data_IF_077198772780
#
_entry.id   IF_077198772780
#
_cell.length_a   1.000
_cell.length_b   1.000
_cell.length_c   1.000
_cell.angle_alpha   90.00
_cell.angle_beta   90.00
_cell.angle_gamma   90.00
#
_symmetry.space_group_name_H-M   'P 1'
#
loop_
_entity.id
_entity.type
_entity.pdbx_description
1 polymer ?
#
# COMPACT_ATOMS: atom_id res chain seq x y z
N UNK A 1 42.05 -12.98 11.94
CA UNK A 1 41.49 -11.64 11.17
C UNK A 1 39.83 -12.73 10.65
N UNK A 2 39.09 -11.67 10.41
CA UNK A 2 37.78 -12.03 10.00
C UNK A 2 38.13 -11.68 8.24
N UNK A 3 37.66 -12.36 7.14
CA UNK A 3 37.98 -11.87 6.20
C UNK A 3 37.42 -10.66 5.79
N UNK A 4 37.93 -9.82 5.01
CA UNK A 4 37.49 -8.26 4.43
C UNK A 4 36.19 -8.50 3.66
N UNK A 5 35.18 -7.49 3.84
CA UNK A 5 33.86 -7.49 3.53
C UNK A 5 33.89 -7.63 1.94
N UNK A 6 33.70 -8.02 0.91
CA UNK A 6 33.73 -8.65 -0.24
C UNK A 6 32.58 -7.50 -0.55
N UNK A 7 33.18 -6.62 -1.71
CA UNK A 7 31.50 -5.15 -2.29
C UNK A 7 30.65 -6.06 -2.43
N UNK A 8 29.34 -5.43 -2.55
CA UNK A 8 28.53 -6.20 -3.03
C UNK A 8 27.98 -6.24 -4.23
N UNK A 9 28.29 -5.18 -5.47
CA UNK A 9 28.45 -5.62 -6.25
C UNK A 9 29.70 -6.67 -6.85
N UNK A 10 30.72 -6.53 -6.37
CA UNK A 10 31.57 -7.97 -6.69
C UNK A 10 30.73 -9.26 -6.04
N UNK A 11 30.21 -8.95 -5.28
CA UNK A 11 29.58 -10.16 -4.69
C UNK A 11 28.24 -10.92 -5.45
N UNK A 12 27.65 -9.86 -5.79
CA UNK A 12 26.06 -10.51 -6.88
C UNK A 12 26.88 -10.55 -7.92
N UNK A 13 28.09 -10.04 -8.69
CA UNK A 13 28.36 -10.56 -9.74
C UNK A 13 29.16 -12.10 -9.49
N UNK A 14 29.68 -12.38 -8.83
CA UNK A 14 30.22 -13.68 -9.00
C UNK A 14 29.17 -14.33 -8.60
N UNK A 15 27.99 -14.23 -7.32
CA UNK A 15 27.29 -14.87 -7.58
C UNK A 15 26.11 -15.45 -8.44
N UNK A 16 25.73 -14.50 -9.39
CA UNK A 16 25.40 -14.61 -10.76
C UNK A 16 26.25 -15.69 -11.82
N UNK A 17 27.58 -15.79 -11.83
CA UNK A 17 28.23 -16.64 -12.32
C UNK A 17 27.91 -18.03 -12.17
N UNK A 18 27.57 -18.26 -10.74
CA UNK A 18 27.80 -19.28 -10.03
C UNK A 18 26.83 -20.02 -9.41
N UNK A 19 25.26 -19.32 -9.55
CA UNK A 19 23.94 -19.61 -9.72
C UNK A 19 23.75 -20.88 -10.95
N UNK A 20 23.01 -22.31 -10.88
CA UNK A 20 22.57 -22.21 -11.81
C UNK A 20 21.90 -22.19 -13.04
N UNK A 21 22.38 -22.34 -14.07
CA UNK A 21 21.50 -21.75 -15.30
C UNK A 21 22.32 -20.24 -15.87
N UNK A 22 21.71 -19.22 -16.55
CA UNK A 22 22.16 -18.09 -16.90
C UNK A 22 21.92 -17.26 -16.15
N UNK A 23 22.49 -16.41 -15.12
CA UNK A 23 22.37 -15.28 -14.32
C UNK A 23 22.99 -14.42 -14.68
N UNK A 24 22.50 -12.70 -14.80
CA UNK A 24 22.90 -11.68 -14.77
C UNK A 24 22.54 -10.80 -13.55
N UNK A 25 23.92 -9.79 -13.45
CA UNK A 25 23.60 -9.00 -11.95
C UNK A 25 23.59 -7.37 -12.21
N UNK A 26 22.01 -7.03 -11.81
CA UNK A 26 22.11 -5.36 -12.14
C UNK A 26 22.40 -4.63 -10.36
N UNK A 27 23.45 -3.75 -10.81
CA UNK A 27 23.65 -3.41 -9.27
C UNK A 27 22.81 -1.73 -9.04
N UNK A 28 22.28 -1.55 -8.15
CA UNK A 28 21.99 0.09 -7.89
C UNK A 28 22.36 0.31 -6.55
N UNK A 29 22.94 1.75 -6.56
CA UNK A 29 23.52 2.37 -5.69
C UNK A 29 21.39 3.33 -5.14
N UNK A 30 21.36 3.64 -4.31
CA UNK A 30 20.07 4.72 -4.05
C UNK A 30 20.69 6.21 -3.49
N UNK A 31 20.45 6.80 -4.32
CA UNK A 31 20.73 8.50 -4.26
C UNK A 31 19.57 9.01 -2.64
N UNK A 32 18.55 8.30 -2.86
CA UNK A 32 18.02 8.96 -1.40
C UNK A 32 16.92 7.55 -0.97
N UNK A 33 16.54 7.83 0.13
CA UNK A 33 15.98 6.66 0.83
C UNK A 33 14.94 6.16 0.19
N UNK A 34 14.26 6.87 -0.74
CA UNK A 34 12.82 6.70 -1.22
C UNK A 34 13.43 5.66 -2.30
N UNK A 35 14.58 5.56 -3.09
CA UNK A 35 14.93 4.69 -4.24
C UNK A 35 15.15 3.27 -3.99
N UNK A 36 14.78 2.81 -2.66
CA UNK A 36 14.98 1.71 -2.00
C UNK A 36 13.16 0.77 -2.79
N UNK A 37 12.54 1.88 -2.25
CA UNK A 37 10.98 0.97 -1.95
C UNK A 37 10.74 0.39 -3.60
N UNK A 38 10.88 0.71 -4.84
CA UNK A 38 10.68 0.27 -5.50
C UNK A 38 10.54 -1.68 -5.98
N UNK A 39 12.03 -1.56 -5.41
CA UNK A 39 12.10 -3.19 -5.08
C UNK A 39 11.44 -3.64 -3.82
N UNK A 40 12.06 -3.28 -2.88
CA UNK A 40 10.85 -3.58 -1.54
C UNK A 40 9.74 -3.98 -2.03
N UNK A 41 8.93 -3.27 -2.63
CA UNK A 41 7.28 -3.56 -3.11
C UNK A 41 7.45 -4.97 -3.74
N UNK A 42 8.23 -5.38 -4.53
CA UNK A 42 8.29 -6.43 -5.58
C UNK A 42 9.04 -7.54 -4.35
N UNK A 43 9.38 -7.54 -2.96
CA UNK A 43 9.83 -8.73 -2.66
C UNK A 43 8.60 -9.70 -2.26
N UNK A 44 8.99 -11.04 -2.73
CA UNK A 44 8.21 -12.34 -2.47
C UNK A 44 8.47 -12.27 -1.20
N UNK A 45 8.87 -12.05 -0.21
CA UNK A 45 9.16 -12.49 1.28
C UNK A 45 8.35 -11.61 2.44
N UNK A 46 7.43 -12.70 3.02
CA UNK A 46 7.29 -12.10 4.31
C UNK A 46 7.96 -12.25 5.41
N UNK A 47 9.47 -12.00 5.83
CA UNK A 47 10.30 -12.54 6.62
C UNK A 47 11.65 -11.63 6.99
N UNK A 48 12.38 -12.46 6.92
CA UNK A 48 13.59 -11.72 7.59
C UNK A 48 14.42 -10.71 6.96
N UNK A 49 13.50 -11.12 5.20
CA UNK A 49 14.32 -9.77 4.07
C UNK A 49 13.59 -8.49 4.43
N UNK A 50 12.01 -9.17 4.05
CA UNK A 50 11.43 -7.65 4.10
C UNK A 50 11.20 -6.87 5.42
N UNK A 51 11.98 -7.42 6.70
CA UNK A 51 12.07 -6.66 7.71
C UNK A 51 13.58 -6.11 7.72
N UNK A 52 14.60 -6.15 7.19
CA UNK A 52 15.95 -5.71 6.77
C UNK A 52 15.58 -4.50 5.70
N UNK A 53 15.14 -4.87 4.79
CA UNK A 53 14.38 -3.62 3.45
C UNK A 53 13.18 -2.36 4.17
N UNK A 54 12.72 -2.96 5.33
CA UNK A 54 11.61 -1.66 5.74
C UNK A 54 11.89 -1.01 7.40
N UNK A 55 13.52 -1.24 8.13
CA UNK A 55 13.28 -1.17 9.18
C UNK A 55 15.01 -0.37 8.83
N UNK A 56 16.03 -0.46 7.57
CA UNK A 56 17.23 -0.02 7.67
C UNK A 56 17.02 0.56 6.06
N UNK A 57 18.09 1.89 6.64
CA UNK A 57 18.29 2.44 5.21
C UNK A 57 19.48 1.58 4.61
N UNK A 58 18.94 1.25 3.69
CA UNK A 58 19.60 0.78 1.89
C UNK A 58 20.41 1.89 1.35
N UNK A 59 21.54 1.61 1.24
CA UNK A 59 22.37 2.35 0.08
C UNK A 59 22.66 2.06 -1.24
N UNK A 60 22.10 0.36 -1.45
CA UNK A 60 22.60 -0.08 -2.44
C UNK A 60 21.75 -1.63 -2.49
N UNK A 61 21.24 -1.82 -3.36
CA UNK A 61 21.16 -3.78 -3.70
C UNK A 61 21.62 -4.12 -5.31
N UNK A 62 21.40 -5.31 -4.95
CA UNK A 62 21.78 -5.73 -6.78
C UNK A 62 20.37 -6.80 -6.84
N UNK A 63 19.84 -6.69 -8.07
CA UNK A 63 19.37 -7.86 -8.75
C UNK A 63 19.85 -8.55 -9.47
N UNK A 64 19.38 -9.85 -9.64
CA UNK A 64 20.16 -10.78 -10.09
C UNK A 64 18.84 -11.52 -10.95
N UNK A 65 19.02 -11.47 -12.66
CA UNK A 65 18.01 -11.92 -13.61
C UNK A 65 18.22 -13.25 -13.66
N UNK A 66 17.82 -14.28 -13.63
CA UNK A 66 17.99 -16.19 -13.98
C UNK A 66 16.65 -16.48 -14.82
N UNK A 67 17.30 -17.69 -15.20
CA UNK A 67 16.34 -18.67 -15.97
C UNK A 67 14.71 -18.44 -16.16
N UNK A 68 14.08 -17.93 -16.64
CA UNK A 68 12.47 -18.70 -16.83
C UNK A 68 11.59 -17.26 -15.67
N UNK A 69 12.24 -16.11 -16.01
CA UNK A 69 11.42 -14.98 -15.37
C UNK A 69 11.83 -14.48 -13.62
N UNK A 70 12.88 -15.52 -13.37
CA UNK A 70 13.13 -15.22 -12.10
C UNK A 70 14.22 -14.15 -11.25
N UNK A 71 13.98 -13.50 -10.58
CA UNK A 71 14.69 -12.51 -10.12
C UNK A 71 14.91 -12.55 -8.71
N UNK A 72 16.42 -12.23 -8.15
CA UNK A 72 16.84 -12.29 -6.64
C UNK A 72 17.17 -10.82 -6.45
N UNK A 73 16.65 -10.56 -5.01
CA UNK A 73 17.26 -9.22 -4.74
C UNK A 73 18.33 -9.79 -3.95
N UNK A 74 19.38 -8.88 -3.66
CA UNK A 74 20.28 -9.08 -2.85
C UNK A 74 21.03 -7.77 -2.30
N UNK A 75 21.26 -7.89 -1.35
CA UNK A 75 21.65 -6.41 -0.08
C UNK A 75 22.37 -6.68 0.75
N UNK A 76 22.91 -6.09 1.93
CA UNK A 76 23.81 -5.88 3.18
C UNK A 76 22.70 -6.20 3.80
N UNK A 77 23.35 -7.46 5.10
CA UNK A 77 22.77 -7.56 6.37
C UNK A 77 23.32 -6.52 7.48
N UNK A 78 22.86 -5.56 7.78
CA UNK A 78 23.12 -4.37 8.40
C UNK A 78 23.79 -5.05 10.05
N UNK A 79 22.92 -5.60 10.90
CA UNK A 79 23.03 -6.20 11.83
C UNK A 79 24.78 -7.29 11.85
N UNK A 80 25.04 -8.23 10.81
CA UNK A 80 25.62 -8.92 10.60
C UNK A 80 26.35 -8.44 8.98
N UNK A 81 27.57 -7.34 8.96
CA UNK A 81 28.52 -7.06 8.07
C UNK A 81 29.39 -7.80 6.80
N UNK A 82 29.18 -9.35 7.67
CA UNK A 82 30.13 -9.94 6.62
C UNK A 82 28.82 -11.23 6.22
N UNK A 83 27.45 -10.68 5.98
CA UNK A 83 26.44 -11.73 5.57
C UNK A 83 25.84 -10.45 4.70
N UNK A 84 25.02 -11.19 4.09
CA UNK A 84 24.00 -10.74 2.59
C UNK A 84 22.97 -11.25 3.01
N UNK A 85 21.27 -10.69 2.54
CA UNK A 85 20.56 -10.73 2.53
C UNK A 85 20.16 -11.54 0.81
N UNK A 86 19.42 -12.65 0.59
CA UNK A 86 18.87 -12.55 -0.80
C UNK A 86 17.23 -12.92 -0.60
N UNK A 87 16.64 -12.46 -1.52
CA UNK A 87 15.20 -12.77 -1.51
C UNK A 87 14.48 -12.93 -2.70
N UNK A 88 13.76 -13.65 -3.32
CA UNK A 88 12.81 -13.67 -4.49
C UNK A 88 12.28 -12.28 -4.22
N UNK A 89 12.25 -11.84 -6.07
CA UNK A 89 11.34 -10.82 -6.16
C UNK A 89 10.14 -11.42 -6.56
N UNK A 90 8.97 -10.75 -6.93
CA UNK A 90 7.87 -11.25 -7.71
C UNK A 90 8.17 -11.21 -9.23
N UNK A 91 7.86 -12.70 -9.85
CA UNK A 91 8.37 -12.90 -11.26
C UNK A 91 7.69 -11.27 -12.43
N UNK A 92 8.92 -11.32 -13.29
CA UNK A 92 8.72 -10.35 -14.27
C UNK A 92 8.01 -10.65 -15.60
N UNK A 93 6.93 -11.38 -15.24
CA UNK A 93 6.28 -11.74 -16.24
C UNK A 93 4.69 -11.23 -16.86
N UNK A 94 4.51 -10.65 -17.67
CA UNK A 94 3.53 -9.78 -18.46
C UNK A 94 2.23 -10.64 -18.69
N UNK A 95 2.01 -12.08 -18.30
CA UNK A 95 0.84 -12.81 -17.99
C UNK A 95 0.79 -13.26 -16.73
N UNK A 96 1.11 -12.86 -16.25
CA UNK A 96 1.07 -13.45 -14.86
C UNK A 96 0.35 -11.92 -14.43
N UNK A 97 -0.95 -11.97 -13.60
CA UNK A 97 -1.39 -10.67 -12.75
C UNK A 97 -0.90 -10.53 -11.14
N UNK A 98 -1.01 -9.38 -10.51
CA UNK A 98 -1.07 -9.83 -8.94
C UNK A 98 -1.69 -10.62 -7.93
N UNK A 99 -3.10 -10.95 -8.79
CA UNK A 99 -4.39 -11.85 -8.01
C UNK A 99 -3.95 -13.49 -8.26
N UNK A 100 -2.53 -13.64 -9.05
CA UNK A 100 -2.42 -15.15 -9.29
C UNK A 100 -1.82 -15.42 -8.19
N UNK A 101 -0.76 -14.57 -7.13
CA UNK A 101 -0.05 -14.46 -6.15
C UNK A 101 -0.54 -14.84 -5.21
N UNK A 102 -1.85 -14.51 -5.17
CA UNK A 102 -2.67 -14.35 -4.15
C UNK A 102 -3.34 -16.02 -3.83
N UNK A 103 -2.79 -15.96 -2.43
CA UNK A 103 -2.79 -17.81 -1.60
C UNK A 103 -1.32 -18.45 -1.54
N UNK A 104 -0.29 -18.24 -2.45
CA UNK A 104 0.90 -18.93 -2.99
C UNK A 104 1.60 -18.91 -1.81
N UNK A 105 2.28 -19.30 -1.35
CA UNK A 105 3.18 -19.71 -0.36
C UNK A 105 4.20 -19.08 -0.64
N UNK A 106 4.70 -18.29 0.45
CA UNK A 106 6.51 -16.96 -0.13
C UNK A 106 7.36 -17.75 -0.24
N UNK A 107 8.39 -17.87 -1.12
CA UNK A 107 9.21 -18.27 -1.23
C UNK A 107 10.43 -17.99 0.05
N UNK A 108 10.17 -17.19 0.78
CA UNK A 108 11.06 -16.47 1.78
C UNK A 108 12.51 -16.24 1.21
N UNK A 109 13.04 -15.67 1.48
CA UNK A 109 14.54 -14.72 1.49
C UNK A 109 15.59 -15.53 2.47
N UNK A 110 16.68 -15.62 2.34
CA UNK A 110 18.12 -16.65 3.72
C UNK A 110 18.80 -15.11 3.21
N UNK A 111 19.56 -15.42 4.40
CA UNK A 111 21.30 -14.82 4.99
C UNK A 111 22.13 -15.89 4.06
N UNK A 112 22.99 -15.46 3.60
CA UNK A 112 24.27 -16.35 2.94
C UNK A 112 25.32 -15.31 3.64
N UNK A 113 26.40 -15.97 3.61
CA UNK A 113 27.89 -15.78 3.81
C UNK A 113 28.76 -14.79 2.98
N UNK A 114 29.51 -13.72 3.06
CA UNK A 114 30.09 -13.33 2.15
C UNK A 114 30.77 -13.95 1.13
N UNK A 115 31.02 -15.13 1.13
CA UNK A 115 31.80 -16.36 0.27
C UNK A 115 30.79 -16.62 -0.86
N UNK A 116 31.11 -16.05 -2.00
CA UNK A 116 30.13 -16.25 -3.55
C UNK A 116 29.68 -17.57 -3.48
N UNK A 117 30.65 -18.67 -3.42
CA UNK A 117 30.86 -20.45 -3.61
C UNK A 117 29.60 -20.90 -2.36
N UNK A 118 30.09 -20.68 -1.40
CA UNK A 118 29.02 -20.52 -0.31
C UNK A 118 27.30 -20.29 -0.56
N UNK A 119 27.26 -19.00 -0.48
CA UNK A 119 26.38 -18.36 -0.73
C UNK A 119 25.44 -19.01 -2.13
N UNK A 120 26.17 -19.16 -3.44
CA UNK A 120 25.37 -19.74 -4.26
C UNK A 120 24.76 -21.11 -4.40
N UNK A 121 25.81 -22.09 -4.05
CA UNK A 121 25.75 -23.26 -3.16
C UNK A 121 24.04 -23.14 -1.90
N UNK A 122 24.17 -22.53 -0.86
CA UNK A 122 22.62 -21.74 0.13
C UNK A 122 21.64 -21.84 -1.06
N UNK A 123 22.09 -20.80 -2.03
CA UNK A 123 20.86 -20.60 -2.37
C UNK A 123 19.80 -21.92 -3.58
N UNK A 124 20.76 -22.44 -4.25
CA UNK A 124 20.91 -23.44 -4.98
C UNK A 124 19.64 -24.63 -4.52
N UNK A 125 20.35 -24.22 -3.40
CA UNK A 125 19.91 -25.46 -2.47
C UNK A 125 18.49 -25.42 -1.08
N UNK A 126 18.63 -24.26 -0.82
CA UNK A 126 17.64 -23.76 0.10
C UNK A 126 16.42 -22.96 -0.97
N UNK A 127 16.87 -21.66 -1.55
CA UNK A 127 16.30 -20.78 -2.12
C UNK A 127 15.44 -20.90 -3.11
N UNK A 128 16.12 -21.63 -4.30
CA UNK A 128 15.73 -21.60 -5.94
C UNK A 128 14.76 -22.75 -5.99
N UNK A 129 14.55 -23.62 -5.15
CA UNK A 129 13.31 -25.22 -5.19
C UNK A 129 12.11 -24.82 -4.46
N UNK A 130 12.09 -23.43 -3.74
CA UNK A 130 10.79 -22.90 -2.52
C UNK A 130 10.65 -22.03 -3.72
N UNK A 131 11.34 -21.19 -4.54
CA UNK A 131 11.11 -20.19 -5.42
C UNK A 131 10.73 -20.75 -7.16
N UNK A 132 10.71 -21.61 -7.03
CA UNK A 132 10.46 -22.41 -8.75
C UNK A 132 8.89 -23.55 -7.83
N UNK A 133 9.16 -23.78 -6.90
CA UNK A 133 7.42 -24.38 -6.45
C UNK A 133 6.82 -23.11 -6.26
N UNK A 134 7.06 -21.89 -6.04
CA UNK A 134 5.78 -20.71 -6.17
C UNK A 134 5.54 -20.06 -7.32
N UNK A 135 6.58 -20.05 -8.28
CA UNK A 135 6.51 -19.67 -9.86
C UNK A 135 5.48 -20.69 -10.08
N UNK A 136 5.77 -21.86 -10.21
CA UNK A 136 4.68 -23.13 -10.55
C UNK A 136 3.56 -22.93 -10.38
N UNK A 137 3.01 -22.78 -8.83
CA UNK A 137 2.00 -22.02 -8.50
C UNK A 137 1.18 -21.11 -8.91
N UNK A 138 1.72 -19.76 -9.40
CA UNK A 138 1.47 -18.60 -9.82
C UNK A 138 1.01 -19.08 -11.27
N UNK A 139 2.06 -19.95 -12.24
CA UNK A 139 1.37 -20.47 -13.02
C UNK A 139 0.13 -21.06 -13.70
N UNK A 140 0.03 -22.11 -12.80
CA UNK A 140 -0.81 -23.16 -12.18
C UNK A 140 -2.20 -21.59 -12.04
N UNK A 141 -2.57 -20.78 -11.09
CA UNK A 141 -3.39 -20.10 -10.72
C UNK A 141 -3.57 -19.06 -12.16
N UNK A 142 -2.62 -18.52 -13.05
CA UNK A 142 -2.83 -18.14 -14.11
C UNK A 142 -3.22 -19.02 -15.52
N UNK A 143 -3.31 -20.01 -15.52
CA UNK A 143 -3.99 -20.62 -16.32
C UNK A 143 -5.34 -21.69 -15.81
N UNK A 144 -5.47 -21.30 -14.56
CA UNK A 144 -7.32 -22.13 -14.02
C UNK A 144 -7.73 -20.41 -13.91
N UNK A 145 -7.33 -19.43 -13.93
CA UNK A 145 -8.12 -18.15 -13.26
C UNK A 145 -7.27 -16.61 -13.74
N UNK A 146 -7.42 -16.59 -15.29
CA UNK A 146 -6.90 -15.49 -16.38
C UNK A 146 -7.62 -14.35 -15.83
N UNK A 147 -8.42 -14.09 -15.57
CA UNK A 147 -8.97 -12.88 -14.35
C UNK A 147 -10.22 -12.99 -13.74
N UNK A 148 -10.26 -12.71 -12.71
CA UNK A 148 -11.34 -12.27 -11.93
C UNK A 148 -12.28 -12.01 -11.76
N UNK A 149 -13.64 -12.07 -12.10
CA UNK A 149 -14.99 -11.03 -12.62
C UNK A 149 -14.60 -9.82 -11.36
N UNK A 150 -14.03 -8.43 -12.10
CA UNK A 150 -14.38 -7.78 -11.28
C UNK A 150 -15.47 -7.03 -10.92
N UNK A 151 -15.33 -6.72 -9.35
CA UNK A 151 -17.05 -6.46 -8.49
C UNK A 151 -17.23 -5.15 -10.03
N UNK A 152 -18.49 -5.61 -10.31
CA UNK A 152 -19.42 -4.45 -11.08
C UNK A 152 -19.47 -3.20 -10.36
N UNK A 153 -18.80 -2.59 -11.26
CA UNK A 153 -19.47 -1.02 -10.52
C UNK A 153 -20.85 -0.98 -9.85
N UNK A 154 -20.99 -0.23 -8.59
CA UNK A 154 -22.15 -0.17 -8.09
C UNK A 154 -23.06 0.69 -8.72
N UNK A 155 -24.29 0.33 -8.57
CA UNK A 155 -25.03 1.05 -9.55
C UNK A 155 -25.61 2.37 -8.98
N UNK A 156 -25.85 2.97 -10.03
CA UNK A 156 -25.97 5.02 -9.92
C UNK A 156 -26.90 5.13 -9.11
N UNK A 157 -27.31 5.77 -7.54
CA UNK A 157 -28.41 6.13 -7.08
C UNK A 157 -28.58 7.51 -7.61
N UNK A 158 -29.72 7.65 -7.26
CA UNK A 158 -29.96 9.13 -8.04
C UNK A 158 -30.24 9.96 -6.64
N UNK A 159 -30.10 9.63 -5.68
CA UNK A 159 -30.11 10.04 -4.31
C UNK A 159 -28.64 9.91 -3.51
N UNK A 160 -28.27 10.97 -2.57
CA UNK A 160 -27.19 10.36 -1.70
C UNK A 160 -27.41 11.47 -0.53
N UNK A 161 -27.75 10.88 0.41
CA UNK A 161 -27.40 11.36 1.88
C UNK A 161 -25.91 11.28 1.99
N UNK A 162 -25.68 12.72 2.58
CA UNK A 162 -24.44 13.35 3.24
C UNK A 162 -24.24 13.23 4.84
N UNK A 163 -23.71 11.97 5.62
CA UNK A 163 -23.12 12.41 7.02
C UNK A 163 -21.91 13.26 6.98
N UNK A 164 -21.81 13.96 7.98
CA UNK A 164 -20.66 15.25 8.15
C UNK A 164 -20.59 15.04 9.26
N UNK A 165 -19.20 14.63 9.56
CA UNK A 165 -18.73 14.73 11.26
C UNK A 165 -18.30 16.51 11.51
N UNK A 166 -18.66 17.03 11.96
CA UNK A 166 -18.10 18.38 12.39
C UNK A 166 -17.01 18.45 13.57
N UNK A 167 -16.58 19.74 13.38
CA UNK A 167 -15.27 19.82 14.57
C UNK A 167 -15.76 20.07 15.37
N UNK A 168 -17.05 20.19 16.11
CA UNK A 168 -17.78 19.81 17.50
C UNK A 168 -17.84 18.55 17.90
N UNK A 169 -17.65 17.28 16.95
CA UNK A 169 -17.67 15.97 17.20
C UNK A 169 -18.96 15.70 16.85
N UNK A 170 -20.10 17.04 16.90
CA UNK A 170 -21.71 16.25 15.99
C UNK A 170 -21.34 15.16 14.78
N UNK A 171 -22.18 14.10 14.43
CA UNK A 171 -22.44 13.77 13.09
C UNK A 171 -23.74 13.82 12.73
N UNK A 172 -23.93 14.48 11.40
CA UNK A 172 -25.13 14.40 10.98
C UNK A 172 -25.67 15.13 9.14
N UNK A 173 -26.58 15.76 9.60
CA UNK A 173 -27.09 16.02 7.68
C UNK A 173 -27.89 17.10 7.86
N UNK A 174 -27.48 18.24 7.32
CA UNK A 174 -28.34 19.23 7.28
C UNK A 174 -29.85 18.89 6.78
N UNK A 175 -31.03 19.17 7.40
CA UNK A 175 -32.59 18.96 7.41
C UNK A 175 -32.54 18.86 5.79
N UNK A 176 -32.30 19.93 5.25
CA UNK A 176 -32.84 20.51 4.29
C UNK A 176 -31.85 19.91 2.65
N UNK A 177 -30.62 19.28 3.22
CA UNK A 177 -30.30 18.14 2.44
C UNK A 177 -30.49 16.76 2.01
N UNK A 178 -31.38 16.40 3.28
CA UNK A 178 -31.92 15.05 3.09
C UNK A 178 -32.86 14.77 2.64
N UNK A 179 -32.98 14.00 1.34
CA UNK A 179 -34.54 13.67 0.77
C UNK A 179 -35.59 13.00 1.49
N UNK A 180 -36.64 13.16 1.10
CA UNK A 180 -37.98 13.23 2.24
C UNK A 180 -38.14 11.50 2.86
N UNK A 181 -38.08 10.84 2.09
CA UNK A 181 -37.56 9.25 1.91
C UNK A 181 -36.69 9.07 2.46
N UNK A 182 -35.51 9.82 3.16
CA UNK A 182 -34.53 9.27 3.84
C UNK A 182 -34.84 9.53 5.23
N UNK A 183 -35.40 10.38 5.49
CA UNK A 183 -35.69 11.08 6.70
C UNK A 183 -36.16 10.14 8.00
N UNK A 184 -37.77 9.10 7.30
CA UNK A 184 -37.89 8.26 8.05
C UNK A 184 -36.74 7.13 8.72
N UNK A 185 -36.06 6.81 7.89
CA UNK A 185 -34.95 5.71 8.48
C UNK A 185 -33.92 6.65 8.81
N UNK A 186 -33.07 7.70 9.16
CA UNK A 186 -32.21 8.52 9.51
C UNK A 186 -33.06 8.18 11.31
N UNK A 187 -34.53 8.78 11.62
CA UNK A 187 -34.75 8.70 12.84
C UNK A 187 -34.74 7.25 13.29
N UNK A 188 -35.94 6.30 12.48
CA UNK A 188 -35.23 4.85 12.94
C UNK A 188 -34.07 4.79 13.60
N UNK A 189 -32.94 5.03 13.15
CA UNK A 189 -32.11 4.55 13.35
C UNK A 189 -31.38 5.46 14.14
N UNK A 190 -31.80 6.08 15.18
CA UNK A 190 -31.22 7.41 15.98
C UNK A 190 -30.88 8.59 15.93
N UNK A 191 -31.37 9.06 14.88
CA UNK A 191 -30.91 10.68 14.49
C UNK A 191 -31.93 11.56 14.71
N UNK A 192 -31.70 12.70 15.45
CA UNK A 192 -32.85 13.33 15.81
C UNK A 192 -32.58 14.48 14.90
N UNK A 193 -33.95 15.07 14.71
CA UNK A 193 -33.49 16.51 14.29
C UNK A 193 -33.92 17.54 15.43
N UNK A 194 -32.91 18.71 15.14
CA UNK A 194 -32.45 19.41 16.12
C UNK A 194 -33.00 20.81 15.21
N UNK A 195 -34.25 21.31 15.76
CA UNK A 195 -34.47 22.52 14.81
C UNK A 195 -33.68 23.80 14.90
N UNK A 196 -32.76 24.31 15.97
CA UNK A 196 -32.12 24.98 16.33
C UNK A 196 -30.88 25.01 15.38
N UNK A 197 -30.38 24.32 14.82
CA UNK A 197 -29.11 23.20 14.17
C UNK A 197 -30.15 23.44 12.70
N UNK A 198 -31.11 23.39 12.21
CA UNK A 198 -31.87 22.69 11.04
C UNK A 198 -30.98 21.39 10.24
N UNK A 199 -30.85 20.13 10.91
CA UNK A 199 -30.38 19.61 11.40
C UNK A 199 -30.67 17.87 11.52
N UNK A 200 -30.51 16.27 10.92
CA UNK A 200 -30.85 15.55 11.91
C UNK A 200 -29.30 15.52 12.14
N UNK A 201 -28.67 14.84 13.30
CA UNK A 201 -28.01 14.72 14.28
C UNK A 201 -28.00 13.47 15.35
N UNK A 202 -26.66 12.51 14.86
CA UNK A 202 -26.93 11.55 15.66
C UNK A 202 -26.06 11.69 17.10
N UNK A 203 -26.96 11.01 18.40
CA UNK A 203 -26.40 11.46 19.68
C UNK A 203 -24.93 11.06 19.70
N UNK A 204 -23.99 11.40 20.32
CA UNK A 204 -23.04 11.56 20.74
C UNK A 204 -23.11 10.50 22.06
N UNK A 205 -24.01 10.46 22.88
CA UNK A 205 -24.61 9.06 24.07
C UNK A 205 -24.19 7.89 23.46
N UNK A 206 -24.32 7.41 21.96
CA UNK A 206 -24.26 6.15 21.81
C UNK A 206 -22.64 5.88 21.45
N UNK A 207 -21.89 6.54 22.23
CA UNK A 207 -20.35 6.37 22.23
C UNK A 207 -19.84 6.45 20.90
N UNK A 208 -18.54 5.60 20.10
CA UNK A 208 -18.07 5.87 19.26
C UNK A 208 -18.78 4.14 18.18
N UNK A 209 -18.55 3.28 18.93
CA UNK A 209 -18.99 1.77 18.36
C UNK A 209 -20.61 1.76 18.10
N UNK A 210 -21.14 2.55 18.95
CA UNK A 210 -22.95 2.83 18.99
C UNK A 210 -23.11 3.48 18.32
N UNK A 211 -22.59 4.88 17.28
CA UNK A 211 -22.72 5.26 16.17
C UNK A 211 -22.10 4.81 15.08
N UNK A 212 -21.34 3.68 14.93
CA UNK A 212 -20.67 3.22 13.97
C UNK A 212 -21.80 2.22 13.24
N UNK A 213 -22.71 1.28 14.59
CA UNK A 213 -23.47 0.41 14.30
C UNK A 213 -24.64 1.29 13.62
N UNK A 214 -25.13 2.28 14.03
CA UNK A 214 -26.11 2.90 13.66
C UNK A 214 -26.16 3.52 12.15
N UNK A 215 -24.89 4.31 11.90
CA UNK A 215 -24.06 4.57 10.35
C UNK A 215 -24.59 3.39 9.88
N UNK A 216 -23.81 1.52 9.51
CA UNK A 216 -23.85 1.10 9.24
C UNK A 216 -25.66 0.99 9.06
N UNK A 217 -26.65 0.63 9.75
CA UNK A 217 -27.86 0.42 10.04
C UNK A 217 -28.73 1.03 8.70
N UNK A 218 -28.46 2.85 8.78
CA UNK A 218 -28.77 3.49 8.30
C UNK A 218 -28.50 3.37 6.55
N UNK A 219 -27.35 3.16 6.72
CA UNK A 219 -26.53 3.02 5.53
C UNK A 219 -27.49 1.35 4.45
N UNK A 220 -27.25 0.60 5.31
CA UNK A 220 -28.19 -0.34 4.86
C UNK A 220 -29.68 -0.37 4.36
N UNK A 221 -30.39 0.52 5.46
CA UNK A 221 -31.38 1.07 5.16
C UNK A 221 -31.94 1.42 3.72
N UNK A 222 -30.83 2.79 3.87
CA UNK A 222 -31.23 3.96 2.71
C UNK A 222 -30.59 3.33 1.15
N UNK A 223 -29.68 2.14 1.09
CA UNK A 223 -29.42 1.69 0.20
C UNK A 223 -30.53 0.68 -0.25
N UNK A 224 -31.65 -0.26 0.49
CA UNK A 224 -32.29 -1.04 0.04
C UNK A 224 -33.60 0.32 -0.72
N UNK A 225 -33.24 1.09 -0.35
CA UNK A 225 -34.48 2.38 -0.65
C UNK A 225 -33.66 3.16 -2.51
N UNK A 226 -32.86 2.50 -2.64
CA UNK A 226 -31.79 2.89 -3.72
C UNK A 226 -31.07 4.52 -3.86
N UNK A 227 -30.95 4.62 -2.17
CA UNK A 227 -30.57 6.28 -1.88
C UNK A 227 -28.95 5.88 -1.26
N UNK A 228 -28.04 6.10 -1.95
CA UNK A 228 -26.61 6.14 -1.40
C UNK A 228 -26.25 6.98 0.24
N UNK A 229 -24.96 6.64 0.49
CA UNK A 229 -24.76 7.27 2.08
C UNK A 229 -23.46 7.65 1.74
N UNK A 230 -22.97 9.09 1.98
CA UNK A 230 -21.80 9.25 1.95
C UNK A 230 -21.23 9.79 3.30
N UNK A 231 -20.05 9.70 3.83
CA UNK A 231 -19.73 10.04 5.03
C UNK A 231 -18.44 11.11 4.58
N UNK A 232 -18.54 12.24 5.41
CA UNK A 232 -17.51 13.38 5.02
C UNK A 232 -17.15 14.01 6.18
N UNK A 233 -15.95 14.43 5.92
CA UNK A 233 -15.12 15.01 7.02
C UNK A 233 -15.98 16.81 7.09
N UNK A 234 -16.35 17.60 7.58
CA UNK A 234 -16.60 19.52 7.35
C UNK A 234 -15.50 19.37 6.90
N UNK A 235 -15.19 20.57 5.88
CA UNK A 235 -13.62 20.97 5.55
C UNK A 235 -13.43 22.13 6.70
N UNK A 236 -11.76 21.93 6.82
CA UNK A 236 -11.78 22.91 7.99
C UNK A 236 -11.62 24.54 7.32
N UNK A 237 -12.59 25.10 8.11
CA UNK A 237 -13.51 26.44 7.96
C UNK A 237 -11.91 27.25 8.18
N UNK A 238 -11.05 27.32 7.28
CA UNK A 238 -10.03 28.24 6.98
C UNK A 238 -10.60 29.62 6.60
N UNK A 239 -11.09 30.44 7.40
CA UNK A 239 -11.75 31.57 6.97
C UNK A 239 -10.43 32.50 6.67
N UNK A 240 -10.50 32.72 4.91
CA UNK A 240 -9.31 33.31 4.29
C UNK A 240 -9.56 34.75 4.99
N UNK A 241 -8.74 34.89 5.96
CA UNK A 241 -8.78 36.98 5.88
C UNK A 241 -8.13 37.32 4.97
N UNK A 242 -8.85 37.74 3.84
CA UNK A 242 -7.76 38.52 2.83
C UNK A 242 -6.99 39.60 3.50
N UNK A 243 -5.43 39.69 3.45
CA UNK A 243 -4.41 40.41 3.81
C UNK A 243 -4.72 41.78 3.70
N UNK A 244 -4.75 42.71 4.04
CA UNK A 244 -4.88 44.07 4.30
C UNK A 244 -4.66 44.81 2.63
N UNK A 245 -5.24 45.40 1.74
CA UNK A 245 -4.86 46.23 0.73
C UNK A 245 -3.97 47.02 1.01
N UNK A 246 -2.72 46.78 0.24
CA UNK A 246 -1.30 47.63 0.06
C UNK A 246 -1.69 49.20 -0.60
N UNK A 247 -1.20 50.15 0.41
CA UNK A 247 -1.91 51.51 0.19
C UNK A 247 -1.05 51.76 -1.28
N UNK A 248 -1.72 51.89 -2.53
CA UNK A 248 -1.07 52.85 -3.73
C UNK A 248 -0.04 53.96 -3.25
N UNK A 249 1.00 53.41 -3.63
CA UNK A 249 2.30 54.38 -3.75
C UNK A 249 2.08 55.48 -5.34
N UNK A 250 2.15 56.85 -4.54
CA UNK A 250 1.94 57.92 -5.21
C UNK A 250 2.91 57.81 -6.25
N UNK A 251 3.13 58.11 -7.11
CA UNK A 251 4.74 58.68 -7.99
C UNK A 251 4.87 60.04 -8.11
N UNK A 252 5.00 60.99 -7.05
CA UNK A 252 5.73 62.16 -7.14
C UNK A 252 6.68 62.02 -8.39
N UNK A 253 6.48 62.64 -9.89
CA UNK A 253 7.42 63.16 -10.70
C UNK A 253 8.25 64.37 -10.27
N UNK A 254 9.66 64.42 -9.83
CA UNK A 254 10.15 65.63 -9.73
C UNK A 254 11.54 65.51 -11.01
N UNK A 255 11.25 66.30 -11.74
CA UNK A 255 11.87 66.97 -13.09
C UNK A 255 13.43 66.26 -13.90
#
# INVERSE_FOLDING_TARGET
MPPARTDLNAFATDLAFRLPGIWNSEYHHHAAYKDQFPLAEQLWDLGHVDWVVSEFVLTHDAVLHGPGGKRLFVTDRPPHPHQFVVAPLEPDDAHLKPHHLVGVTEPNGIAVPNDPLRASTRIARRLLPRYERALQAVRRNAAEQPEPPHRPAPPQVAQVVTLTWYDDGALGAPYASVPEEARMALYAHGFQYHPHQAAFLLPAAYGEDGRALRIQAVARRLAEQGIGVNLRHAAPTTTAVLPPSRPAAVRSHHR
#
